data_IF_367827013317
#
_entry.id   IF_367827013317
#
_cell.length_a   1.000
_cell.length_b   1.000
_cell.length_c   1.000
_cell.angle_alpha   90.00
_cell.angle_beta   90.00
_cell.angle_gamma   90.00
#
_symmetry.space_group_name_H-M   'P 1'
#
loop_
_entity.id
_entity.type
_entity.pdbx_description
1 polymer ?
#
# COMPACT_ATOMS: atom_id res chain seq x y z
N UNK A 1 11.67 0.64 -19.44
CA UNK A 1 11.91 -1.02 -18.52
C UNK A 1 11.47 -0.70 -17.28
N UNK A 2 10.47 -0.61 -16.44
CA UNK A 2 10.27 0.01 -15.13
C UNK A 2 10.74 -1.42 -13.88
N UNK A 3 11.77 -1.48 -13.46
CA UNK A 3 12.43 -2.28 -12.40
C UNK A 3 11.30 -2.43 -10.87
N UNK A 4 10.33 -2.73 -10.78
CA UNK A 4 9.32 -3.15 -9.61
C UNK A 4 9.98 -4.35 -8.75
N UNK A 5 10.17 -3.92 -7.05
CA UNK A 5 10.29 -4.75 -6.03
C UNK A 5 9.27 -5.31 -5.32
N UNK A 6 8.41 -6.22 -5.08
CA UNK A 6 7.48 -6.03 -4.08
C UNK A 6 8.13 -6.61 -3.00
N UNK A 7 7.92 -6.56 -2.01
CA UNK A 7 8.28 -7.21 -0.53
C UNK A 7 6.77 -8.11 -0.08
N UNK A 8 7.12 -9.61 0.78
CA UNK A 8 6.57 -10.45 0.89
C UNK A 8 6.88 -10.89 2.36
N UNK A 9 6.46 -10.30 3.39
CA UNK A 9 7.20 -9.90 4.54
C UNK A 9 5.84 -10.48 5.76
N UNK A 10 5.89 -10.83 6.96
CA UNK A 10 5.14 -10.45 7.75
C UNK A 10 4.96 -9.71 8.57
N UNK A 11 4.68 -8.80 8.70
CA UNK A 11 5.10 -7.46 9.81
C UNK A 11 4.56 -7.58 10.86
N UNK A 12 4.89 -7.09 12.25
CA UNK A 12 4.52 -7.78 13.17
C UNK A 12 3.50 -6.61 14.29
N UNK A 13 2.00 -7.39 14.31
CA UNK A 13 1.43 -5.90 14.81
C UNK A 13 1.74 -5.18 16.05
N UNK A 14 1.99 -3.91 15.73
CA UNK A 14 2.40 -3.26 16.76
C UNK A 14 3.84 -2.66 16.95
N UNK A 15 4.60 -3.33 16.53
CA UNK A 15 6.30 -3.21 16.32
C UNK A 15 6.94 -2.13 15.02
N UNK A 16 6.52 -1.03 15.68
CA UNK A 16 6.63 -0.19 14.81
C UNK A 16 8.18 0.01 14.39
N UNK A 17 9.02 0.19 15.61
CA UNK A 17 10.17 0.20 15.62
C UNK A 17 11.03 -1.15 14.69
N UNK A 18 10.48 -2.44 14.82
CA UNK A 18 11.02 -3.90 13.83
C UNK A 18 10.22 -4.14 12.34
N UNK A 19 9.13 -3.01 12.02
CA UNK A 19 9.04 -2.82 11.30
C UNK A 19 9.81 -2.05 9.85
N UNK A 20 9.97 -0.96 10.99
CA UNK A 20 10.51 -0.07 10.35
C UNK A 20 11.58 -0.46 9.82
N UNK A 21 12.45 -0.98 10.73
CA UNK A 21 14.18 -1.69 10.33
C UNK A 21 13.57 -2.52 9.58
N UNK A 22 13.13 -3.27 8.89
CA UNK A 22 12.64 -4.67 8.19
C UNK A 22 12.79 -3.69 6.71
N UNK A 23 11.66 -2.89 6.91
CA UNK A 23 11.46 -2.11 5.75
C UNK A 23 13.03 -1.76 5.11
N UNK A 24 13.62 -0.72 6.15
CA UNK A 24 14.83 -0.14 5.77
C UNK A 24 15.91 -1.35 5.31
N UNK A 25 16.22 -2.53 6.34
CA UNK A 25 16.65 -3.31 4.94
C UNK A 25 16.83 -3.84 3.92
N UNK A 26 15.55 -3.95 3.38
CA UNK A 26 14.76 -4.14 1.72
C UNK A 26 15.04 -3.15 1.37
N UNK A 27 15.16 -1.35 1.68
CA UNK A 27 15.40 -0.42 1.12
C UNK A 27 16.52 -0.67 0.48
N UNK A 28 17.82 -0.74 1.21
CA UNK A 28 19.06 -0.82 1.27
C UNK A 28 19.75 -2.42 0.02
N UNK A 29 19.08 -3.48 0.43
CA UNK A 29 19.13 -4.11 -0.47
C UNK A 29 18.59 -3.91 -2.08
N UNK A 30 17.37 -2.93 -2.45
CA UNK A 30 16.87 -2.69 -3.27
C UNK A 30 17.56 -1.74 -3.84
N UNK A 31 18.21 -0.66 -3.22
CA UNK A 31 19.32 0.22 -4.14
C UNK A 31 20.00 -0.49 -4.42
N UNK A 32 21.13 -1.25 -4.26
CA UNK A 32 22.00 -2.00 -4.57
C UNK A 32 21.75 -3.12 -5.77
N UNK A 33 20.57 -3.49 -6.02
CA UNK A 33 20.16 -4.21 -6.90
C UNK A 33 19.58 -3.49 -8.00
N UNK A 34 19.32 -2.04 -8.09
CA UNK A 34 19.03 -1.24 -9.25
C UNK A 34 17.56 -1.20 -9.58
N UNK A 35 16.71 -1.31 -8.21
CA UNK A 35 15.22 -1.50 -8.21
C UNK A 35 14.98 -0.04 -8.62
N UNK A 36 13.96 0.16 -9.20
CA UNK A 36 12.90 1.92 -9.56
C UNK A 36 12.33 1.70 -8.47
N UNK A 37 11.35 0.81 -8.39
CA UNK A 37 10.35 1.17 -7.51
C UNK A 37 10.70 0.22 -6.48
N UNK A 38 10.09 -0.08 -5.38
CA UNK A 38 10.39 -0.90 -4.06
C UNK A 38 8.71 -0.92 -3.17
N UNK A 39 8.09 -1.87 -3.34
CA UNK A 39 6.66 -1.94 -3.14
C UNK A 39 6.41 -3.03 -1.84
N UNK A 40 5.70 -2.18 -0.52
CA UNK A 40 5.74 -3.29 0.73
C UNK A 40 3.97 -3.38 0.75
N UNK A 41 3.17 -4.09 1.46
CA UNK A 41 2.29 -4.14 1.98
C UNK A 41 1.40 -3.61 2.37
N UNK A 42 -0.47 -4.16 2.62
CA UNK A 42 -1.04 -3.11 3.29
C UNK A 42 -0.45 -2.81 4.62
N UNK A 43 -0.93 -1.46 5.45
CA UNK A 43 -0.49 -1.55 6.75
C UNK A 43 0.92 -2.58 7.54
N UNK A 44 1.96 -1.63 6.20
CA UNK A 44 2.87 -2.74 6.59
C UNK A 44 3.95 -2.40 8.24
N UNK A 45 3.92 -0.70 8.37
CA UNK A 45 4.40 -0.48 8.93
C UNK A 45 3.63 -0.92 10.81
N UNK A 46 2.42 -0.64 10.60
CA UNK A 46 1.50 -1.09 11.78
C UNK A 46 1.69 -2.57 11.96
N UNK A 47 1.75 -3.46 11.16
CA UNK A 47 0.61 -4.75 11.19
C UNK A 47 -0.41 -4.67 10.75
N UNK A 48 -0.92 -5.92 9.61
CA UNK A 48 -2.32 -5.74 9.83
C UNK A 48 -3.04 -7.00 10.68
N UNK A 49 -4.34 -7.12 11.36
CA UNK A 49 -4.54 -5.64 12.00
C UNK A 49 -4.39 -5.13 12.82
N UNK A 50 -4.49 -3.80 12.92
CA UNK A 50 -3.72 -2.98 13.81
C UNK A 50 -4.59 -2.59 15.10
N UNK A 51 -5.81 -3.02 14.73
CA UNK A 51 -6.77 -2.47 15.79
C UNK A 51 -7.42 -1.52 16.53
N UNK A 52 -7.75 -1.42 17.93
CA UNK A 52 -7.47 -0.07 18.45
C UNK A 52 -6.31 0.59 18.93
N UNK A 53 -5.25 -0.22 18.41
CA UNK A 53 -3.92 0.30 18.58
C UNK A 53 -4.02 1.97 17.59
N UNK A 54 -4.55 1.55 16.58
CA UNK A 54 -4.90 3.03 15.72
C UNK A 54 -5.08 4.11 16.07
N UNK A 55 -6.36 3.66 17.58
CA UNK A 55 -6.83 4.83 18.34
C UNK A 55 -5.97 5.58 19.33
N UNK A 56 -4.51 4.61 19.56
CA UNK A 56 -3.84 6.02 20.41
C UNK A 56 -3.10 6.62 20.07
N UNK A 57 -2.96 7.99 21.03
CA UNK A 57 -1.97 8.92 20.48
C UNK A 57 -0.79 8.69 20.00
N UNK A 58 -0.23 8.00 21.16
CA UNK A 58 0.83 7.91 21.40
C UNK A 58 1.66 7.02 20.05
N UNK A 59 0.88 5.85 20.02
CA UNK A 59 0.78 5.19 18.73
C UNK A 59 0.86 5.87 17.05
N UNK A 60 -0.06 7.00 16.61
CA UNK A 60 -0.03 7.66 16.16
C UNK A 60 1.07 8.09 15.60
N UNK A 61 1.51 9.04 16.82
CA UNK A 61 2.94 9.85 17.01
C UNK A 61 4.37 8.78 16.64
N UNK A 62 4.37 7.73 17.17
CA UNK A 62 5.53 6.63 16.99
C UNK A 62 5.19 6.59 14.97
N UNK A 63 3.98 6.24 14.59
CA UNK A 63 3.77 6.07 13.30
C UNK A 63 4.01 7.03 12.33
N UNK A 64 3.97 8.28 12.84
CA UNK A 64 4.39 9.33 11.87
C UNK A 64 6.33 9.67 12.07
N UNK A 65 6.43 9.58 13.34
CA UNK A 65 7.94 9.83 13.09
C UNK A 65 8.79 8.65 12.16
N UNK A 66 8.23 7.37 12.43
CA UNK A 66 8.77 6.65 11.13
C UNK A 66 8.56 6.78 10.23
N UNK A 67 7.81 7.27 9.44
CA UNK A 67 7.23 7.29 8.38
C UNK A 67 8.49 8.74 7.60
N UNK A 68 8.43 9.38 8.98
CA UNK A 68 9.22 10.84 8.57
C UNK A 68 10.35 10.19 8.31
N UNK A 69 11.05 9.40 9.26
CA UNK A 69 12.40 9.07 9.45
C UNK A 69 12.65 7.84 8.10
N UNK A 70 11.67 7.13 7.28
CA UNK A 70 11.86 6.83 6.16
C UNK A 70 12.20 7.79 5.20
N UNK A 71 11.69 8.67 5.00
CA UNK A 71 11.30 9.19 4.12
C UNK A 71 12.88 9.82 3.08
N UNK A 72 13.65 10.48 3.58
CA UNK A 72 15.34 10.74 3.60
C UNK A 72 15.90 9.47 3.15
N UNK A 73 16.06 8.52 3.20
CA UNK A 73 16.57 7.14 3.02
C UNK A 73 16.26 6.55 1.97
N UNK A 74 14.89 7.21 0.59
CA UNK A 74 14.54 7.10 -0.37
C UNK A 74 15.06 7.34 -1.52
N UNK A 75 16.69 8.29 -1.16
CA UNK A 75 17.14 8.85 -2.49
C UNK A 75 17.55 7.59 -3.52
N UNK A 76 17.20 8.39 -4.91
CA UNK A 76 17.71 7.15 -5.88
C UNK A 76 17.03 5.96 -6.07
N UNK A 77 15.78 5.97 -5.09
CA UNK A 77 14.63 5.10 -5.37
C UNK A 77 13.03 5.64 -5.25
N UNK A 78 12.36 4.77 -5.89
CA UNK A 78 11.06 4.98 -5.32
C UNK A 78 10.57 4.27 -4.23
N UNK A 79 9.68 4.23 -3.58
CA UNK A 79 8.83 3.15 -2.47
C UNK A 79 7.31 3.95 -2.42
N UNK A 80 7.16 2.67 -2.17
CA UNK A 80 5.60 2.72 -1.74
C UNK A 80 5.46 1.58 -0.47
N UNK A 81 4.82 2.11 0.45
CA UNK A 81 3.85 0.86 1.73
C UNK A 81 3.03 1.53 2.15
N UNK A 82 2.26 0.31 2.73
CA UNK A 82 0.96 0.87 3.69
C UNK A 82 1.59 1.16 5.04
N UNK A 83 0.87 1.91 5.51
CA UNK A 83 0.44 2.59 7.25
C UNK A 83 -0.65 3.42 7.12
N UNK A 84 -1.47 2.94 8.74
CA UNK A 84 -1.84 4.32 9.29
C UNK A 84 -1.62 5.51 8.94
N UNK A 85 -2.82 6.58 8.70
CA UNK A 85 -2.31 8.05 8.41
C UNK A 85 -3.53 9.04 9.37
N UNK A 86 -2.94 9.92 9.59
CA UNK A 86 -4.35 10.79 9.97
C UNK A 86 -4.23 12.22 9.22
N UNK A 87 -5.25 12.60 8.80
CA UNK A 87 -5.37 13.61 7.62
C UNK A 87 -6.41 14.60 8.64
N UNK A 88 -6.79 16.10 8.40
CA UNK A 88 -7.99 16.73 9.29
C UNK A 88 -8.47 15.76 10.05
N UNK A 89 -7.80 15.39 11.21
CA UNK A 89 -8.64 14.51 12.07
C UNK A 89 -9.18 13.22 11.95
N UNK A 90 -9.15 12.59 10.43
CA UNK A 90 -9.82 11.58 9.87
C UNK A 90 -8.39 10.17 10.16
N UNK A 91 -8.80 9.02 10.38
CA UNK A 91 -7.61 7.94 10.61
C UNK A 91 -8.01 7.38 8.86
N UNK A 92 -6.97 6.81 7.98
CA UNK A 92 -7.01 6.17 6.88
C UNK A 92 -6.65 5.19 6.75
N UNK A 93 -6.78 4.29 6.10
CA UNK A 93 -5.58 3.05 5.72
C UNK A 93 -5.08 3.81 4.50
N UNK A 94 -3.63 3.90 4.33
CA UNK A 94 -2.50 4.66 3.45
C UNK A 94 -1.83 3.71 2.72
N UNK A 95 -1.72 3.87 1.30
CA UNK A 95 -0.46 3.89 0.77
C UNK A 95 0.32 5.26 0.50
N UNK A 96 1.69 5.34 0.97
CA UNK A 96 2.23 6.27 1.30
C UNK A 96 3.81 5.86 0.04
N UNK A 97 3.51 6.95 -0.27
CA UNK A 97 4.12 7.02 -1.85
C UNK A 97 5.29 8.45 -1.30
N UNK A 98 6.93 7.81 -1.39
CA UNK A 98 7.66 8.83 -1.30
C UNK A 98 8.96 7.93 -2.73
N UNK A 99 9.41 9.32 -3.07
CA UNK A 99 10.68 9.23 -4.20
C UNK A 99 11.59 10.42 -3.78
N UNK A 100 12.90 10.25 -4.24
CA UNK A 100 13.86 10.79 -4.01
C UNK A 100 14.42 11.30 -2.65
N UNK A 101 14.05 10.95 -1.80
CA UNK A 101 13.92 11.51 -0.16
C UNK A 101 12.88 12.71 -0.23
N UNK A 102 11.50 12.35 -0.55
CA UNK A 102 10.77 13.35 -0.35
C UNK A 102 9.42 12.73 -0.24
N UNK A 103 8.51 12.88 -0.03
CA UNK A 103 7.15 12.72 0.37
C UNK A 103 6.55 13.32 -0.79
N UNK A 104 5.76 12.52 -1.60
CA UNK A 104 5.47 12.92 -2.86
C UNK A 104 3.51 12.75 -2.80
N UNK A 105 3.25 11.44 -2.43
CA UNK A 105 1.35 11.62 -2.18
C UNK A 105 1.41 10.09 -1.55
N UNK A 106 -0.12 10.56 -0.73
CA UNK A 106 -0.56 8.93 -0.35
C UNK A 106 -2.05 9.04 -1.05
N UNK A 107 -2.11 7.60 -1.11
CA UNK A 107 -3.49 6.94 -1.10
C UNK A 107 -4.28 6.26 -0.49
N UNK A 108 -5.36 6.65 -0.40
CA UNK A 108 -6.29 6.57 0.83
C UNK A 108 -7.43 5.28 0.23
N UNK A 109 -6.96 4.27 1.18
CA UNK A 109 -8.40 3.06 1.01
C UNK A 109 -10.06 3.62 0.63
N UNK A 110 -10.45 2.89 -0.41
CA UNK A 110 -11.56 3.55 -0.76
C UNK A 110 -12.44 2.62 -0.47
N UNK A 111 -12.36 0.93 0.01
CA UNK A 111 -13.03 0.05 0.11
C UNK A 111 -12.98 -0.49 1.35
N UNK A 112 -13.81 -0.36 2.53
CA UNK A 112 -13.02 -0.59 3.45
C UNK A 112 -13.98 -1.77 3.96
N UNK A 113 -13.93 -2.74 3.92
CA UNK A 113 -14.56 -4.00 3.99
C UNK A 113 -15.09 -4.09 5.82
N UNK A 114 -15.92 -4.57 6.27
CA UNK A 114 -16.65 -4.51 7.37
C UNK A 114 -17.50 -6.11 7.28
N UNK A 115 -16.79 -6.94 6.95
CA UNK A 115 -17.58 -8.17 6.88
C UNK A 115 -16.44 -9.81 7.59
N UNK A 116 -17.20 -10.42 8.49
CA UNK A 116 -16.34 -11.64 9.13
C UNK A 116 -15.32 -10.79 9.95
N UNK A 117 -14.05 -11.49 9.95
CA UNK A 117 -12.45 -11.04 10.71
C UNK A 117 -12.29 -9.22 10.23
N UNK A 118 -13.19 -8.84 9.32
CA UNK A 118 -12.66 -7.00 8.92
C UNK A 118 -13.80 -6.24 9.49
N UNK A 119 -13.39 -5.21 10.51
CA UNK A 119 -13.63 -4.23 11.17
C UNK A 119 -13.32 -2.92 10.67
N UNK A 120 -12.39 -2.90 9.07
CA UNK A 120 -12.35 -1.58 8.99
C UNK A 120 -12.91 -0.21 9.10
N UNK A 121 -14.41 -0.31 8.64
CA UNK A 121 -15.22 0.90 8.88
C UNK A 121 -15.48 1.44 10.44
N UNK A 122 -14.59 0.57 11.48
CA UNK A 122 -14.74 1.09 12.98
C UNK A 122 -13.85 2.36 13.19
N UNK A 123 -12.37 2.14 12.29
CA UNK A 123 -10.89 2.82 12.56
C UNK A 123 -10.87 3.88 11.23
N UNK A 124 -11.72 3.21 10.07
CA UNK A 124 -11.05 4.15 9.56
C UNK A 124 -12.21 4.84 8.07
N UNK A 125 -11.63 6.03 7.82
CA UNK A 125 -12.74 6.58 7.04
C UNK A 125 -12.04 6.09 5.51
N UNK A 126 -13.07 6.17 4.45
CA UNK A 126 -12.82 5.69 3.08
C UNK A 126 -12.22 7.18 2.10
N UNK A 127 -11.12 6.74 1.44
CA UNK A 127 -10.70 7.47 0.59
C UNK A 127 -11.70 8.23 -0.95
N UNK A 128 -11.51 8.75 -1.34
CA UNK A 128 -12.06 9.31 -2.28
C UNK A 128 -12.06 9.82 -3.76
N UNK A 129 -10.21 10.09 -3.75
CA UNK A 129 -9.74 9.60 -4.89
C UNK A 129 -8.65 9.07 -5.42
N UNK A 130 -8.92 8.54 -6.90
CA UNK A 130 -7.54 7.96 -7.35
C UNK A 130 -6.67 8.37 -7.43
N UNK A 131 -5.17 7.64 -7.26
CA UNK A 131 -3.79 8.00 -7.53
C UNK A 131 -3.30 7.40 -8.82
N UNK A 132 -2.51 7.71 -9.41
CA UNK A 132 -1.92 7.19 -10.69
C UNK A 132 -0.30 8.05 -9.97
N UNK A 133 0.17 7.54 -10.11
CA UNK A 133 1.99 7.44 -9.79
C UNK A 133 2.91 7.59 -11.31
N UNK A 134 3.49 8.39 -11.43
CA UNK A 134 4.32 8.23 -12.87
C UNK A 134 6.01 8.26 -11.92
N UNK A 135 6.42 6.96 -12.67
CA UNK A 135 7.47 6.35 -12.01
C UNK A 135 8.26 5.99 -13.88
N UNK A 136 9.54 6.54 -13.96
CA UNK A 136 10.13 6.49 -15.01
C UNK A 136 9.61 6.64 -16.14
N UNK A 137 8.53 7.42 -16.48
CA UNK A 137 7.42 7.50 -17.37
C UNK A 137 6.30 6.37 -17.64
N UNK A 138 6.01 5.46 -17.11
CA UNK A 138 4.98 4.35 -16.35
C UNK A 138 3.93 4.99 -15.59
N UNK A 139 2.85 4.88 -16.03
CA UNK A 139 1.53 5.54 -14.57
C UNK A 139 0.99 4.36 -14.12
N UNK A 140 1.51 4.12 -12.80
CA UNK A 140 1.25 2.61 -11.76
C UNK A 140 -0.12 3.55 -10.87
N UNK A 141 -1.61 2.98 -11.01
CA UNK A 141 -2.44 3.04 -10.75
C UNK A 141 -2.32 2.60 -9.30
N UNK A 142 -2.90 3.08 -8.44
CA UNK A 142 -2.65 2.45 -6.64
C UNK A 142 -4.07 1.58 -6.40
N UNK A 143 -3.85 0.92 -5.14
CA UNK A 143 -4.72 0.10 -4.94
C UNK A 143 -4.54 -0.99 -3.45
N UNK A 144 -5.63 -0.88 -2.17
CA UNK A 144 -5.44 -1.18 -1.20
C UNK A 144 -6.18 -2.47 -1.07
N UNK A 145 -5.60 -3.76 -1.23
CA UNK A 145 -6.51 -4.52 -0.30
C UNK A 145 -7.60 -4.89 -1.21
N UNK A 146 -9.08 -4.97 -0.74
CA UNK A 146 -10.70 -5.27 -1.00
C UNK A 146 -10.81 -3.96 -2.35
N UNK A 147 -10.27 -2.73 -2.85
CA UNK A 147 -10.31 -2.51 -3.63
C UNK A 147 -10.35 -2.60 -5.44
N UNK A 148 -8.96 -3.66 -5.06
CA UNK A 148 -8.89 -4.61 -6.11
C UNK A 148 -10.64 -5.61 -6.61
N UNK A 149 -10.98 -5.74 -5.75
CA UNK A 149 -12.39 -6.71 -5.80
C UNK A 149 -13.50 -6.00 -6.48
N UNK A 150 -13.23 -4.72 -6.22
CA UNK A 150 -14.18 -3.85 -7.42
C UNK A 150 -13.93 -3.38 -8.99
N UNK A 151 -14.68 -4.07 -9.72
CA UNK A 151 -14.28 -4.18 -11.13
C UNK A 151 -14.64 -2.42 -11.55
N UNK A 152 -15.56 -1.82 -11.31
CA UNK A 152 -15.92 -0.57 -11.19
C UNK A 152 -14.60 0.44 -10.41
N UNK A 153 -14.10 0.16 -9.47
CA UNK A 153 -12.53 0.72 -8.78
C UNK A 153 -11.59 0.79 -10.17
N UNK A 154 -11.25 -0.73 -10.45
CA UNK A 154 -10.57 -1.04 -11.24
C UNK A 154 -10.39 -0.17 -13.17
N UNK A 155 -11.86 0.08 -13.14
CA UNK A 155 -11.88 0.56 -14.76
C UNK A 155 -11.49 2.38 -14.36
N UNK A 156 -12.10 2.45 -13.48
CA UNK A 156 -11.71 4.20 -13.06
C UNK A 156 -10.11 4.59 -13.28
N UNK A 157 -9.54 3.47 -12.61
CA UNK A 157 -7.77 3.12 -12.72
C UNK A 157 -7.63 3.47 -14.19
N UNK A 158 -7.69 2.43 -15.17
CA UNK A 158 -7.41 2.10 -16.05
C UNK A 158 -8.10 3.54 -17.45
N UNK A 159 -9.30 3.90 -17.43
CA UNK A 159 -9.64 5.12 -17.78
C UNK A 159 -8.60 6.39 -17.04
N UNK A 160 -8.34 6.43 -16.07
CA UNK A 160 -7.38 7.55 -15.83
C UNK A 160 -5.67 7.21 -16.35
N UNK A 161 -6.01 6.00 -17.22
CA UNK A 161 -4.47 6.47 -17.99
C UNK A 161 -3.48 5.21 -16.82
N UNK A 162 -3.99 4.50 -16.13
CA UNK A 162 -2.83 3.40 -15.58
C UNK A 162 -2.90 2.52 -16.31
N UNK A 163 -0.99 2.30 -16.46
CA UNK A 163 -0.52 1.16 -17.18
C UNK A 163 -0.50 -0.39 -16.56
N UNK A 164 -0.40 0.11 -14.92
CA UNK A 164 0.32 -0.94 -14.12
C UNK A 164 -0.40 -0.21 -12.87
N UNK A 165 -1.22 -1.74 -12.76
CA UNK A 165 -2.43 -1.48 -11.17
C UNK A 165 -1.08 -2.05 -10.17
N UNK A 166 -1.10 -1.59 -9.23
CA UNK A 166 -0.34 -2.09 -7.89
C UNK A 166 -1.62 -2.40 -6.63
N UNK A 167 -1.61 -3.39 -6.16
CA UNK A 167 -2.32 -3.69 -4.85
C UNK A 167 -1.76 -4.12 -3.59
N UNK A 168 -1.51 -3.03 -2.56
CA UNK A 168 -0.89 -3.67 -1.51
C UNK A 168 -1.65 -4.06 -0.52
N UNK A 169 -1.62 -5.40 -0.20
CA UNK A 169 -2.52 -6.51 0.21
C UNK A 169 -2.10 -7.27 1.72
N UNK A 170 -2.65 -7.13 2.62
CA UNK A 170 -2.66 -8.12 3.54
C UNK A 170 -3.60 -8.78 3.87
N UNK A 171 -4.51 -9.33 2.68
CA UNK A 171 -5.49 -10.57 3.10
C UNK A 171 -5.36 -11.33 3.77
N UNK A 172 -5.99 -11.65 4.88
CA UNK A 172 -5.77 -13.61 5.05
C UNK A 172 -5.89 -14.72 4.03
N UNK A 173 -4.82 -16.06 4.37
CA UNK A 173 -4.76 -16.86 3.63
C UNK A 173 -6.30 -17.34 3.95
N UNK A 174 -6.54 -17.98 3.06
CA UNK A 174 -7.63 -19.19 2.86
C UNK A 174 -7.35 -20.15 1.65
N UNK A 175 -7.97 -21.42 1.79
CA UNK A 175 -7.10 -22.63 0.93
C UNK A 175 -7.58 -21.94 -0.67
N UNK A 176 -9.25 -21.47 -0.72
CA UNK A 176 -9.68 -21.56 -2.00
C UNK A 176 -9.01 -19.93 -2.96
N UNK A 177 -8.72 -19.11 -1.73
CA UNK A 177 -9.21 -17.41 -1.61
C UNK A 177 -7.75 -17.23 -3.05
N UNK A 178 -6.25 -18.09 -3.05
CA UNK A 178 -5.22 -17.89 -4.32
C UNK A 178 -5.70 -18.15 -5.61
N UNK A 179 -6.64 -19.03 -5.84
CA UNK A 179 -7.40 -19.30 -7.42
C UNK A 179 -8.26 -18.54 -7.51
N UNK A 180 -9.07 -17.71 -6.66
CA UNK A 180 -9.86 -16.56 -6.89
C UNK A 180 -9.49 -15.28 -7.27
N UNK A 181 -8.40 -15.49 -6.77
CA UNK A 181 -7.44 -13.93 -6.73
C UNK A 181 -7.16 -13.96 -7.84
N UNK A 182 -6.24 -15.24 -8.39
CA UNK A 182 -5.75 -15.41 -9.93
C UNK A 182 -6.67 -15.65 -10.78
N UNK A 183 -8.03 -16.09 -10.78
CA UNK A 183 -9.02 -15.78 -11.64
C UNK A 183 -9.30 -14.72 -11.91
N UNK A 184 -9.62 -13.95 -10.93
CA UNK A 184 -10.00 -12.18 -11.10
C UNK A 184 -9.06 -11.44 -11.72
N UNK A 185 -8.08 -11.43 -11.36
CA UNK A 185 -6.60 -10.82 -11.72
C UNK A 185 -6.48 -11.32 -13.66
N UNK A 186 -6.93 -12.80 -13.77
CA UNK A 186 -7.01 -12.69 -15.30
C UNK A 186 -7.74 -12.45 -16.37
N UNK A 187 -8.85 -12.47 -15.99
CA UNK A 187 -10.04 -12.07 -15.96
C UNK A 187 -10.03 -10.12 -16.25
N UNK A 188 -9.59 -9.62 -15.50
CA UNK A 188 -9.05 -8.01 -15.33
C UNK A 188 -8.26 -7.70 -16.90
N UNK A 189 -6.83 -8.92 -16.82
CA UNK A 189 -5.92 -8.49 -17.55
C UNK A 189 -6.42 -8.69 -19.26
N UNK A 190 -7.08 -9.66 -19.20
CA UNK A 190 -7.91 -10.37 -20.71
C UNK A 190 -8.91 -8.79 -20.77
N UNK A 191 -9.36 -7.82 -19.93
CA UNK A 191 -10.50 -7.09 -20.44
C UNK A 191 -9.52 -5.87 -20.46
N UNK A 192 -8.79 -5.39 -19.48
CA UNK A 192 -8.11 -3.68 -19.78
C UNK A 192 -6.75 -3.88 -20.72
N UNK A 193 -6.19 -5.15 -20.63
CA UNK A 193 -4.87 -5.50 -20.85
C UNK A 193 -3.74 -4.71 -20.26
N UNK A 194 -4.07 -4.93 -18.84
CA UNK A 194 -3.06 -4.14 -17.94
C UNK A 194 -2.73 -5.03 -17.01
N UNK A 195 -1.36 -5.24 -16.93
CA UNK A 195 -0.76 -5.78 -15.45
C UNK A 195 -0.99 -5.58 -14.17
#
# INVERSE_FOLDING_TARGET
MIKIKAIQENPKVGDIEGNTELLERHLESAKSEGVDLLVFSEMFLSGYPPEDLVMREDFLHEMKRSIDSIIPKTKEISLIFGAPVREDNRLYNAAIFVQDGKFVDSYFKQILPNYKEFDEKRYFEKGTENKILSINGVSIGISICEDIWSEDFVKRLVDEGAEIILNLSASPFTISKKETRLKMLEDYYEKYNRP
#
